data_IF_168835721928
#
_entry.id   IF_168835721928
#
_cell.length_a   1.000
_cell.length_b   1.000
_cell.length_c   1.000
_cell.angle_alpha   90.00
_cell.angle_beta   90.00
_cell.angle_gamma   90.00
#
_symmetry.space_group_name_H-M   'P 1'
#
loop_
_entity.id
_entity.type
_entity.pdbx_description
1 polymer ?
#
# COMPACT_ATOMS: atom_id res chain seq x y z
N UNK A 1 16.86 -56.78 38.18
CA UNK A 1 15.92 -57.32 37.02
C UNK A 1 15.00 -56.28 37.45
N UNK A 2 14.78 -55.04 36.92
CA UNK A 2 13.65 -54.19 36.49
C UNK A 2 14.09 -53.21 35.30
N UNK A 3 13.57 -53.58 34.20
CA UNK A 3 13.54 -52.10 33.50
C UNK A 3 12.84 -51.56 33.06
N UNK A 4 12.51 -50.21 33.17
CA UNK A 4 11.16 -49.58 32.91
C UNK A 4 12.20 -48.49 31.88
N UNK A 5 11.34 -48.62 30.47
CA UNK A 5 11.98 -47.95 29.11
C UNK A 5 10.74 -47.16 28.89
N UNK A 6 10.39 -45.79 29.28
CA UNK A 6 9.21 -44.85 29.00
C UNK A 6 9.92 -43.91 27.91
N UNK A 7 9.36 -44.06 26.57
CA UNK A 7 9.35 -43.15 25.46
C UNK A 7 8.21 -42.29 25.26
N UNK A 8 8.36 -41.20 25.24
CA UNK A 8 6.64 -40.02 25.07
C UNK A 8 7.06 -39.99 23.70
N UNK A 9 5.74 -40.76 23.18
CA UNK A 9 4.84 -40.61 21.69
C UNK A 9 4.69 -39.29 21.67
N UNK A 10 4.94 -38.44 20.75
CA UNK A 10 4.61 -37.88 20.09
C UNK A 10 3.56 -37.37 19.42
N UNK A 11 2.17 -37.22 19.20
CA UNK A 11 1.58 -37.38 18.25
C UNK A 11 0.02 -35.82 18.77
N UNK A 12 0.71 -34.77 18.44
CA UNK A 12 0.26 -33.49 18.87
C UNK A 12 -0.12 -33.14 17.37
N UNK A 13 -1.55 -33.32 16.83
CA UNK A 13 -1.76 -32.57 15.58
C UNK A 13 -2.79 -31.49 16.28
N UNK A 14 -2.06 -30.55 15.66
CA UNK A 14 -2.59 -28.93 15.90
C UNK A 14 -4.24 -29.41 15.55
N UNK A 15 -5.35 -29.01 16.03
CA UNK A 15 -6.74 -28.92 15.25
C UNK A 15 -7.07 -27.63 15.03
N UNK A 16 -7.30 -26.82 13.71
CA UNK A 16 -7.48 -25.86 13.67
C UNK A 16 -8.42 -25.17 14.34
N UNK A 17 -8.67 -23.83 14.49
CA UNK A 17 -9.41 -23.49 15.68
C UNK A 17 -10.87 -23.45 14.87
N UNK A 18 -11.71 -24.29 15.91
CA UNK A 18 -12.87 -24.47 16.05
C UNK A 18 -14.05 -23.37 15.30
N UNK A 19 -13.42 -22.20 15.24
CA UNK A 19 -14.51 -21.24 14.70
C UNK A 19 -14.54 -20.76 13.51
N UNK A 20 -13.47 -21.67 12.64
CA UNK A 20 -13.67 -21.75 10.98
C UNK A 20 -14.62 -22.74 10.44
N UNK A 21 -14.72 -23.35 11.09
CA UNK A 21 -16.07 -24.34 10.43
C UNK A 21 -17.64 -24.34 10.42
N UNK A 22 -17.71 -22.45 11.28
CA UNK A 22 -19.54 -22.30 11.32
C UNK A 22 -19.45 -21.13 9.94
N UNK A 23 -18.43 -20.84 9.47
CA UNK A 23 -19.00 -19.68 8.61
C UNK A 23 -18.78 -20.40 6.80
N UNK A 24 -19.34 -21.84 7.07
CA UNK A 24 -19.45 -22.38 5.60
C UNK A 24 -20.88 -22.34 5.14
N UNK A 25 -21.62 -22.47 6.23
CA UNK A 25 -22.95 -22.82 5.96
C UNK A 25 -24.12 -21.77 6.11
N UNK A 26 -23.69 -20.41 5.52
CA UNK A 26 -24.27 -19.04 5.65
C UNK A 26 -24.49 -18.34 4.15
N UNK A 27 -23.81 -19.20 3.37
CA UNK A 27 -23.56 -18.62 1.81
C UNK A 27 -24.69 -19.16 0.54
N UNK A 28 -25.78 -19.55 1.15
CA UNK A 28 -27.17 -19.97 0.32
C UNK A 28 -28.03 -19.09 0.59
N UNK A 29 -27.82 -18.05 -0.48
CA UNK A 29 -29.23 -17.65 -1.66
C UNK A 29 -29.90 -16.37 -0.96
N UNK A 30 -30.42 -15.57 -1.53
CA UNK A 30 -31.30 -15.13 -2.81
C UNK A 30 -30.92 -14.69 -3.86
N UNK A 31 -31.09 -14.89 -4.97
CA UNK A 31 -31.04 -14.34 -5.79
C UNK A 31 -32.65 -12.83 -6.20
N UNK A 32 -32.75 -11.93 -5.94
CA UNK A 32 -33.48 -11.28 -6.40
C UNK A 32 -33.94 -11.01 -7.54
N UNK A 33 -34.50 -10.95 -8.11
CA UNK A 33 -35.40 -10.66 -9.73
C UNK A 33 -35.27 -9.44 -9.88
N UNK A 34 -34.67 -9.09 -11.10
CA UNK A 34 -34.91 -7.48 -11.91
C UNK A 34 -35.53 -7.76 -12.94
N UNK A 35 -36.80 -8.47 -12.42
CA UNK A 35 -37.76 -7.98 -13.34
C UNK A 35 -38.36 -6.33 -12.85
N UNK A 36 -38.37 -4.97 -13.77
CA UNK A 36 -39.01 -4.22 -14.47
C UNK A 36 -38.29 -3.26 -15.43
N UNK A 37 -39.41 -2.63 -15.85
CA UNK A 37 -39.65 -2.01 -17.24
C UNK A 37 -38.99 -2.70 -18.28
N UNK A 38 -40.32 -3.18 -19.01
CA UNK A 38 -40.73 -3.10 -20.45
C UNK A 38 -41.85 -1.76 -20.73
N UNK A 39 -41.78 -0.40 -20.61
CA UNK A 39 -42.57 0.24 -21.30
C UNK A 39 -41.74 0.96 -22.74
N UNK A 40 -42.74 0.88 -24.03
CA UNK A 40 -42.24 1.40 -24.73
C UNK A 40 -42.53 2.13 -24.81
N UNK A 41 -40.93 3.06 -25.43
CA UNK A 41 -41.04 4.78 -26.06
C UNK A 41 -42.30 5.26 -26.73
N UNK A 42 -43.15 5.99 -26.48
CA UNK A 42 -43.80 6.67 -27.09
C UNK A 42 -43.34 7.33 -28.82
N UNK A 43 -44.09 7.15 -29.73
CA UNK A 43 -44.03 7.33 -31.34
C UNK A 43 -44.32 9.09 -31.40
N UNK A 44 -43.11 9.79 -31.42
CA UNK A 44 -43.65 11.35 -31.59
C UNK A 44 -42.29 11.62 -32.54
N UNK A 45 -43.08 12.65 -33.87
CA UNK A 45 -42.50 12.62 -35.02
C UNK A 45 -41.52 13.11 -35.58
N UNK A 46 -41.00 13.15 -35.94
CA UNK A 46 -39.67 13.74 -37.08
C UNK A 46 -39.71 14.88 -37.56
N UNK A 47 -38.88 15.71 -36.72
CA UNK A 47 -38.79 17.51 -37.72
C UNK A 47 -37.04 17.27 -37.97
N UNK A 48 -36.51 16.91 -39.27
CA UNK A 48 -35.65 16.85 -40.13
C UNK A 48 -34.87 18.24 -40.22
N UNK A 49 -33.73 18.74 -39.37
CA UNK A 49 -33.34 19.91 -40.02
C UNK A 49 -32.17 19.30 -40.17
N UNK A 50 -31.51 19.52 -41.54
CA UNK A 50 -30.36 19.54 -41.89
C UNK A 50 -29.22 20.86 -41.75
N UNK A 51 -28.55 19.96 -40.45
CA UNK A 51 -27.28 20.76 -40.11
C UNK A 51 -25.89 19.60 -40.44
N UNK A 52 -25.46 20.02 -40.80
CA UNK A 52 -24.00 19.21 -41.10
C UNK A 52 -22.85 19.34 -40.05
N UNK A 53 -23.03 19.09 -38.57
CA UNK A 53 -22.54 19.30 -37.68
C UNK A 53 -21.95 17.98 -37.97
N UNK A 54 -20.30 18.05 -38.04
CA UNK A 54 -19.29 17.06 -37.78
C UNK A 54 -19.79 16.36 -36.10
N UNK A 55 -20.74 15.34 -36.40
CA UNK A 55 -21.11 14.46 -34.90
C UNK A 55 -19.73 14.44 -34.30
N UNK A 56 -19.76 15.13 -33.05
CA UNK A 56 -18.88 14.71 -32.18
C UNK A 56 -19.48 13.15 -31.18
N UNK A 57 -18.84 11.79 -32.10
CA UNK A 57 -19.60 10.83 -31.98
C UNK A 57 -19.81 10.71 -30.26
N UNK A 58 -21.41 10.59 -30.54
CA UNK A 58 -22.14 10.07 -28.99
C UNK A 58 -21.32 9.12 -28.66
N UNK A 59 -21.06 8.43 -27.64
CA UNK A 59 -20.17 7.28 -26.85
C UNK A 59 -21.82 6.69 -26.49
N UNK A 60 -21.20 5.23 -26.58
CA UNK A 60 -22.56 4.82 -26.36
C UNK A 60 -22.51 4.31 -24.68
N UNK A 61 -24.12 4.66 -24.60
CA UNK A 61 -24.23 4.25 -23.16
C UNK A 61 -23.60 2.80 -22.74
N UNK A 62 -23.56 1.67 -22.80
CA UNK A 62 -21.95 0.73 -23.00
C UNK A 62 -20.60 1.59 -22.81
N UNK A 63 -20.10 2.11 -23.73
CA UNK A 63 -19.10 2.28 -23.25
C UNK A 63 -18.60 3.18 -22.58
N UNK A 64 -19.39 4.27 -21.96
CA UNK A 64 -19.80 4.74 -21.09
C UNK A 64 -19.48 4.28 -19.42
N UNK A 65 -20.34 3.03 -19.36
CA UNK A 65 -20.42 2.26 -18.29
C UNK A 65 -19.34 1.40 -18.11
N UNK A 66 -18.63 0.98 -19.17
CA UNK A 66 -17.13 -0.16 -19.51
C UNK A 66 -16.66 1.14 -18.82
N UNK A 67 -15.84 2.13 -19.16
CA UNK A 67 -15.07 3.40 -19.66
C UNK A 67 -15.33 3.58 -17.22
N UNK A 68 -16.52 3.90 -16.71
CA UNK A 68 -16.71 4.13 -15.36
C UNK A 68 -16.45 2.91 -14.80
N UNK A 69 -16.52 1.18 -14.96
CA UNK A 69 -16.11 0.46 -14.36
C UNK A 69 -14.32 0.09 -14.39
N UNK A 70 -14.05 0.57 -15.26
CA UNK A 70 -12.65 0.72 -15.33
C UNK A 70 -12.12 1.61 -14.55
N UNK A 71 -12.04 2.77 -14.17
CA UNK A 71 -11.77 4.34 -13.86
C UNK A 71 -11.95 3.32 -12.23
N UNK A 72 -13.57 2.95 -11.45
CA UNK A 72 -13.48 2.06 -10.23
C UNK A 72 -12.80 1.53 -10.09
N UNK A 73 -12.28 0.36 -10.83
CA UNK A 73 -11.15 -0.85 -11.15
C UNK A 73 -9.70 -0.02 -10.47
N UNK A 74 -8.96 1.22 -11.12
CA UNK A 74 -8.11 2.01 -10.80
C UNK A 74 -7.75 2.50 -9.93
N UNK A 75 -9.21 2.70 -9.46
CA UNK A 75 -9.22 3.57 -7.78
C UNK A 75 -9.42 2.87 -6.88
N UNK A 76 -9.88 1.48 -6.87
CA UNK A 76 -9.41 0.33 -6.21
C UNK A 76 -7.93 -0.09 -6.49
N UNK A 77 -7.39 -0.17 -7.14
CA UNK A 77 -5.91 -0.70 -6.82
C UNK A 77 -5.28 0.13 -6.32
N UNK A 78 -5.10 1.50 -6.67
CA UNK A 78 -4.43 2.69 -6.02
C UNK A 78 -4.88 3.11 -4.80
N UNK A 79 -6.17 2.62 -4.25
CA UNK A 79 -6.58 1.94 -2.68
C UNK A 79 -5.26 1.33 -2.30
N UNK A 80 -5.11 0.77 -2.99
CA UNK A 80 -3.63 -0.58 -2.17
C UNK A 80 -2.84 0.07 -2.11
N UNK A 81 -2.28 0.90 -2.66
CA UNK A 81 -0.80 1.25 -2.46
C UNK A 81 -0.54 2.00 -1.21
N UNK A 82 0.57 1.83 -0.38
CA UNK A 82 1.23 2.19 0.50
C UNK A 82 0.72 3.43 1.23
N UNK A 83 1.08 4.54 0.05
CA UNK A 83 0.70 6.04 0.10
C UNK A 83 -0.62 6.12 0.54
N UNK A 84 -2.06 5.34 -0.66
CA UNK A 84 -3.09 5.53 -0.34
C UNK A 84 -3.57 4.79 1.23
N UNK A 85 -3.16 4.16 1.61
CA UNK A 85 -3.73 3.49 2.74
C UNK A 85 -3.43 4.27 3.93
N UNK A 86 -2.38 4.97 3.56
CA UNK A 86 -1.69 5.72 5.00
C UNK A 86 -2.78 6.45 5.28
N UNK A 87 -2.47 7.48 3.89
CA UNK A 87 -3.80 8.53 3.91
C UNK A 87 -5.38 8.30 4.33
N UNK A 88 -5.68 7.40 4.30
CA UNK A 88 -7.13 6.68 4.62
C UNK A 88 -7.07 6.31 6.05
N UNK A 89 -5.61 5.87 7.05
CA UNK A 89 -6.00 5.22 8.05
C UNK A 89 -5.56 6.98 8.77
N UNK A 90 -4.79 7.53 8.45
CA UNK A 90 -4.59 8.88 9.13
C UNK A 90 -5.95 9.73 8.84
N UNK A 91 -6.90 9.66 7.97
CA UNK A 91 -7.86 10.15 7.67
C UNK A 91 -9.33 9.38 8.83
N UNK A 92 -9.64 8.04 8.90
CA UNK A 92 -10.25 7.91 9.73
C UNK A 92 -9.09 7.90 11.10
N UNK A 93 -8.03 7.85 11.47
CA UNK A 93 -7.40 7.87 12.85
C UNK A 93 -7.90 9.76 13.56
N UNK A 94 -8.17 10.71 12.12
CA UNK A 94 -8.53 11.81 12.51
C UNK A 94 -9.61 11.93 13.01
N UNK A 95 -10.62 10.97 11.96
CA UNK A 95 -11.87 11.01 12.79
C UNK A 95 -12.19 10.43 14.08
N UNK A 96 -11.56 9.80 14.68
CA UNK A 96 -11.38 9.10 15.67
C UNK A 96 -11.57 10.06 17.02
N UNK A 97 -10.60 10.75 16.64
CA UNK A 97 -9.81 11.88 17.81
C UNK A 97 -10.62 13.10 17.90
N UNK A 98 -11.19 13.09 16.37
CA UNK A 98 -12.54 14.42 16.28
C UNK A 98 -13.83 13.94 17.60
N UNK A 99 -14.08 13.13 17.08
CA UNK A 99 -15.20 12.36 18.82
C UNK A 99 -14.87 12.07 19.82
N UNK A 100 -13.77 11.76 20.03
CA UNK A 100 -13.02 11.86 21.16
C UNK A 100 -12.52 13.11 22.22
N UNK A 101 -12.75 14.16 21.21
CA UNK A 101 -12.32 15.22 22.23
C UNK A 101 -14.06 15.45 22.42
N UNK A 102 -14.20 16.12 23.66
CA UNK A 102 -15.21 16.68 24.04
C UNK A 102 -15.63 17.79 23.62
N UNK A 103 -14.24 18.63 23.30
CA UNK A 103 -14.72 20.90 22.53
C UNK A 103 -15.18 20.00 20.92
N UNK A 104 -15.27 18.84 20.73
CA UNK A 104 -15.41 18.95 19.06
C UNK A 104 -16.52 17.78 18.53
N UNK A 105 -16.78 16.78 19.63
CA UNK A 105 -17.14 15.42 19.54
C UNK A 105 -19.24 16.21 18.94
N UNK A 106 -19.84 17.32 19.66
CA UNK A 106 -21.05 17.45 19.67
C UNK A 106 -21.24 18.20 17.95
N UNK A 107 -20.12 18.72 17.09
CA UNK A 107 -20.45 18.87 15.75
C UNK A 107 -20.01 17.80 14.72
N UNK A 108 -20.31 18.10 13.49
CA UNK A 108 -19.74 17.79 12.40
C UNK A 108 -18.86 18.56 12.14
N UNK A 109 -17.66 17.68 11.33
CA UNK A 109 -16.42 17.84 10.57
C UNK A 109 -16.86 18.80 9.47
N UNK A 110 -16.37 20.46 9.75
CA UNK A 110 -16.62 21.02 8.29
C UNK A 110 -14.92 21.08 7.55
N UNK A 111 -14.98 21.12 5.89
CA UNK A 111 -14.38 21.43 5.29
C UNK A 111 -12.63 22.50 5.81
N UNK A 112 -12.73 23.17 6.82
CA UNK A 112 -12.25 24.45 7.35
C UNK A 112 -11.36 23.79 8.79
N UNK A 113 -11.84 22.86 9.37
CA UNK A 113 -11.53 22.05 10.45
C UNK A 113 -10.63 20.46 9.85
N UNK A 114 -10.33 20.39 8.27
CA UNK A 114 -9.47 19.28 7.85
C UNK A 114 -8.03 19.38 8.69
N UNK A 115 -7.59 20.34 8.57
CA UNK A 115 -5.84 20.72 9.70
C UNK A 115 -5.86 20.17 11.13
N UNK A 116 -7.00 20.25 11.66
CA UNK A 116 -7.17 20.00 13.43
C UNK A 116 -7.33 18.09 13.27
N UNK A 117 -5.94 18.28 14.19
CA UNK A 117 -5.88 16.70 14.69
C UNK A 117 -5.09 15.96 13.61
N UNK A 118 -4.10 16.41 11.66
CA UNK A 118 -3.70 16.32 11.29
C UNK A 118 -2.31 15.40 11.60
N UNK A 119 -1.95 15.85 12.18
CA UNK A 119 -0.52 15.72 12.76
C UNK A 119 -0.55 14.33 13.99
N UNK A 120 -1.37 14.73 15.11
CA UNK A 120 -1.37 13.70 15.54
C UNK A 120 -1.60 12.42 15.37
N UNK A 121 -2.71 12.28 14.33
CA UNK A 121 -3.31 11.07 13.47
C UNK A 121 -2.56 10.80 12.45
N UNK A 122 -1.45 11.98 12.10
CA UNK A 122 -0.22 11.16 10.83
C UNK A 122 0.95 10.22 11.92
N UNK A 123 1.07 11.15 13.02
CA UNK A 123 2.26 10.12 14.06
C UNK A 123 1.73 8.94 14.98
N UNK A 124 0.36 9.11 14.99
CA UNK A 124 -0.43 7.61 15.62
C UNK A 124 -0.49 6.66 14.47
N UNK A 125 -1.11 6.89 13.68
CA UNK A 125 -0.93 5.93 12.43
C UNK A 125 0.59 5.58 11.99
N UNK A 126 1.51 6.52 12.13
CA UNK A 126 2.91 6.26 11.51
C UNK A 126 3.65 5.11 13.02
N UNK A 127 3.37 5.85 14.04
CA UNK A 127 3.38 4.32 15.29
C UNK A 127 3.14 3.62 15.15
N UNK A 128 1.97 3.02 14.88
CA UNK A 128 1.21 1.85 14.41
C UNK A 128 2.04 1.01 13.17
N UNK A 129 2.50 1.70 12.29
CA UNK A 129 3.31 1.06 11.09
C UNK A 129 4.79 0.72 11.65
N UNK A 130 5.27 1.55 12.35
CA UNK A 130 6.98 1.43 13.05
C UNK A 130 6.63 0.24 13.72
N UNK A 131 5.80 -0.33 14.75
CA UNK A 131 5.00 -1.59 15.46
C UNK A 131 4.98 -2.36 14.88
N UNK A 132 4.47 -2.19 13.77
CA UNK A 132 4.31 -3.38 12.67
C UNK A 132 4.99 -3.72 12.01
N UNK A 133 6.44 -2.73 11.74
CA UNK A 133 7.48 -3.36 10.98
C UNK A 133 7.22 -2.87 9.13
N UNK A 134 6.22 -2.43 9.24
CA UNK A 134 5.64 -1.84 8.26
C UNK A 134 6.23 -0.48 7.43
N UNK A 135 6.27 0.44 8.16
CA UNK A 135 7.20 1.64 7.88
C UNK A 135 8.88 1.30 7.60
N UNK A 136 8.85 2.05 6.46
CA UNK A 136 10.55 1.89 6.38
C UNK A 136 10.68 3.73 5.97
N UNK A 137 11.71 3.79 6.29
CA UNK A 137 12.79 5.01 7.07
C UNK A 137 13.04 5.97 5.82
N UNK A 138 12.86 5.44 4.40
CA UNK A 138 13.29 5.69 3.43
C UNK A 138 12.15 6.45 2.92
N UNK A 139 11.04 5.86 2.95
CA UNK A 139 9.69 6.75 3.06
C UNK A 139 9.97 8.50 3.03
N UNK A 140 10.53 8.98 1.73
CA UNK A 140 10.37 10.20 1.45
C UNK A 140 9.33 10.51 0.14
N UNK A 141 9.12 11.30 0.18
CA UNK A 141 7.95 12.32 -1.22
C UNK A 141 8.12 11.49 -2.32
N UNK A 142 9.65 10.99 -2.87
CA UNK A 142 9.96 10.24 -4.41
C UNK A 142 9.68 8.65 -4.23
N UNK A 143 10.05 8.08 -3.18
CA UNK A 143 9.65 6.73 -2.75
C UNK A 143 7.90 6.54 -2.66
N UNK A 144 7.31 6.48 -3.86
CA UNK A 144 6.02 6.26 -4.53
C UNK A 144 5.03 5.44 -3.55
N UNK A 145 5.28 5.42 -2.20
CA UNK A 145 5.14 4.34 -1.15
C UNK A 145 4.62 3.17 -1.94
N UNK A 146 5.52 2.67 -2.11
CA UNK A 146 5.92 0.85 -2.24
C UNK A 146 5.87 0.25 -0.98
N UNK A 147 5.16 -0.82 -1.14
CA UNK A 147 4.95 -1.95 0.13
C UNK A 147 6.57 -2.54 0.45
N UNK A 148 7.22 -2.20 1.52
CA UNK A 148 8.79 -3.20 1.97
C UNK A 148 8.80 -4.35 1.21
N UNK A 149 7.22 -5.38 1.10
CA UNK A 149 7.67 -6.76 0.21
C UNK A 149 7.87 -6.23 -1.53
N UNK A 150 7.82 -5.29 -1.86
CA UNK A 150 7.91 -4.70 -3.24
C UNK A 150 9.27 -4.24 -3.47
N UNK A 151 9.92 -3.51 -2.41
CA UNK A 151 11.37 -3.67 -2.50
C UNK A 151 12.15 -4.50 -2.76
N UNK A 152 13.21 -4.47 -4.28
CA UNK A 152 13.89 -5.86 -4.38
C UNK A 152 14.51 -6.02 -3.53
N UNK A 153 14.61 -7.48 -3.56
CA UNK A 153 15.49 -8.16 -2.44
C UNK A 153 17.32 -7.54 -2.81
N UNK A 154 17.78 -6.47 -1.66
CA UNK A 154 18.72 -6.39 -1.88
C UNK A 154 19.28 -7.66 -1.97
N UNK A 155 19.88 -8.29 -2.72
CA UNK A 155 20.60 -9.67 -2.91
C UNK A 155 21.71 -9.05 -1.91
N UNK A 156 21.61 -10.09 -0.73
CA UNK A 156 23.18 -9.65 -0.26
C UNK A 156 24.30 -9.87 -1.15
N UNK A 157 24.38 -8.65 -1.40
CA UNK A 157 25.84 -8.05 -1.69
C UNK A 157 26.65 -7.93 -0.15
N UNK A 158 26.58 -9.33 0.55
CA UNK A 158 27.40 -9.18 1.66
C UNK A 158 28.60 -9.00 0.63
N UNK A 159 30.01 -8.92 0.92
CA UNK A 159 31.02 -8.20 0.38
C UNK A 159 31.96 -9.63 -0.26
N UNK A 160 30.97 -10.15 -0.80
CA UNK A 160 31.63 -11.25 -2.04
C UNK A 160 32.98 -11.00 -2.99
N UNK A 161 33.03 -9.55 -2.80
CA UNK A 161 34.10 -8.69 -3.67
C UNK A 161 34.06 -6.95 -2.73
N UNK A 162 35.58 -7.10 -1.90
CA UNK A 162 36.61 -7.40 -3.02
C UNK A 162 36.81 -7.05 -4.45
N UNK A 163 35.93 -6.45 -4.78
CA UNK A 163 36.17 -5.15 -5.76
C UNK A 163 37.30 -4.59 -5.50
N UNK A 164 38.25 -4.52 -4.68
CA UNK A 164 39.67 -3.78 -4.71
C UNK A 164 39.51 -3.49 -6.13
N UNK A 165 39.08 -2.76 -6.58
CA UNK A 165 39.82 -1.98 -7.71
C UNK A 165 39.02 -2.58 -9.28
N UNK A 166 38.67 -2.43 -10.10
CA UNK A 166 38.89 -2.55 -11.65
C UNK A 166 38.98 -0.62 -11.37
N UNK A 167 40.32 -0.41 -11.21
CA UNK A 167 41.05 0.53 -11.42
C UNK A 167 41.24 -0.03 -13.06
N UNK A 168 41.40 1.01 -14.17
CA UNK A 168 41.88 0.51 -15.34
C UNK A 168 42.97 0.34 -15.04
N UNK A 169 43.59 -1.25 -15.90
CA UNK A 169 44.76 -1.71 -15.61
C UNK A 169 45.67 -0.89 -16.73
N UNK A 170 46.50 0.00 -15.31
CA UNK A 170 47.77 0.02 -15.84
C UNK A 170 48.69 -0.97 -16.25
N UNK A 171 49.26 -1.03 -17.41
CA UNK A 171 49.85 -2.21 -18.04
C UNK A 171 51.08 -2.29 -16.76
N UNK A 172 51.49 -3.69 -16.76
CA UNK A 172 53.11 -3.97 -15.96
C UNK A 172 52.86 -4.31 -14.89
N UNK A 173 51.46 -5.27 -14.11
CA UNK A 173 51.86 -6.03 -12.48
C UNK A 173 51.31 -7.44 -12.71
N UNK A 174 52.14 -8.13 -11.50
CA UNK A 174 52.11 -9.53 -11.73
C UNK A 174 50.37 -10.30 -10.94
N UNK A 175 50.07 -10.82 -12.03
CA UNK A 175 48.61 -11.31 -11.33
C UNK A 175 48.40 -12.14 -10.40
N UNK A 176 47.41 -11.29 -9.43
CA UNK A 176 47.34 -11.72 -7.79
C UNK A 176 46.75 -13.49 -7.98
N UNK A 177 47.69 -14.12 -7.29
CA UNK A 177 46.69 -15.63 -7.51
C UNK A 177 45.43 -15.05 -6.79
N UNK A 178 44.32 -16.10 -6.87
CA UNK A 178 43.20 -16.39 -6.93
C UNK A 178 43.01 -16.97 -5.17
N UNK A 179 43.46 -16.06 -4.17
CA UNK A 179 43.65 -17.09 -3.07
C UNK A 179 42.08 -17.49 -2.60
N UNK A 180 42.26 -19.00 -1.99
CA UNK A 180 40.70 -19.81 -1.83
C UNK A 180 40.32 -19.41 -0.77
N UNK A 181 38.91 -19.13 -1.40
CA UNK A 181 38.01 -18.17 0.14
C UNK A 181 37.84 -19.85 0.38
N UNK A 182 38.24 -19.33 2.23
CA UNK A 182 37.67 -19.86 3.11
C UNK A 182 36.21 -20.47 3.74
N UNK A 183 36.12 -21.74 3.86
CA UNK A 183 34.78 -22.09 3.62
C UNK A 183 34.13 -21.53 5.07
N UNK A 184 33.00 -20.99 4.43
CA UNK A 184 32.22 -20.20 5.87
C UNK A 184 31.75 -21.37 7.13
N UNK A 185 32.02 -20.85 8.20
CA UNK A 185 31.68 -22.06 9.37
C UNK A 185 30.00 -22.44 9.16
N UNK A 186 29.42 -22.95 10.13
CA UNK A 186 27.85 -23.52 10.06
C UNK A 186 27.54 -22.83 10.86
N UNK A 187 28.07 -21.61 11.91
CA UNK A 187 27.47 -21.13 12.17
C UNK A 187 26.99 -19.77 12.02
N UNK A 188 28.01 -19.41 10.57
CA UNK A 188 28.20 -18.48 10.01
C UNK A 188 26.94 -18.28 8.68
N UNK A 189 27.28 -19.62 8.73
CA UNK A 189 25.66 -19.74 7.60
C UNK A 189 24.69 -19.93 8.09
N UNK A 190 24.07 -20.04 9.57
CA UNK A 190 23.25 -20.12 9.96
C UNK A 190 23.02 -18.73 10.71
N UNK A 191 23.78 -17.74 10.89
CA UNK A 191 23.19 -16.34 11.20
C UNK A 191 23.04 -15.85 9.94
N UNK A 192 23.47 -15.91 8.65
CA UNK A 192 22.57 -15.46 7.45
C UNK A 192 21.24 -15.85 7.35
N UNK A 193 21.30 -17.17 7.76
CA UNK A 193 19.75 -17.41 7.00
C UNK A 193 18.85 -16.98 8.30
N UNK A 194 19.46 -16.86 9.44
CA UNK A 194 18.69 -15.80 10.38
C UNK A 194 18.05 -14.75 9.88
N UNK A 195 19.19 -13.93 9.82
CA UNK A 195 18.86 -12.61 9.05
C UNK A 195 18.11 -12.79 7.97
N UNK A 196 17.95 -13.91 7.12
CA UNK A 196 17.06 -13.46 6.10
C UNK A 196 16.09 -13.95 5.98
N UNK A 197 15.40 -14.87 7.18
CA UNK A 197 14.32 -15.15 7.68
C UNK A 197 13.50 -14.05 8.59
N UNK A 198 14.61 -13.13 9.37
CA UNK A 198 14.10 -11.94 9.70
C UNK A 198 13.31 -11.09 8.56
N UNK A 199 14.00 -10.16 7.61
CA UNK A 199 14.12 -9.76 6.52
C UNK A 199 12.54 -9.77 6.08
N UNK A 200 12.65 -11.22 5.66
CA UNK A 200 11.33 -11.83 5.11
C UNK A 200 10.22 -11.77 5.96
N UNK A 201 10.12 -12.00 7.43
CA UNK A 201 8.92 -11.45 8.14
C UNK A 201 8.98 -10.52 7.93
N UNK A 202 9.80 -9.39 8.18
CA UNK A 202 9.67 -7.50 8.03
C UNK A 202 8.83 -6.97 6.86
N UNK A 203 9.18 -7.82 5.43
CA UNK A 203 8.47 -7.70 4.34
C UNK A 203 7.31 -8.12 4.31
N UNK A 204 7.08 -9.45 4.80
CA UNK A 204 5.60 -9.74 4.58
C UNK A 204 4.80 -9.14 5.60
N UNK A 205 4.98 -8.60 6.56
CA UNK A 205 4.42 -7.70 7.70
C UNK A 205 3.33 -6.66 6.61
N UNK A 206 3.86 -6.75 5.40
CA UNK A 206 3.02 -5.27 4.83
C UNK A 206 2.32 -5.99 3.16
N UNK A 207 1.97 -7.34 3.66
CA UNK A 207 1.40 -7.73 3.06
C UNK A 207 -0.27 -8.03 3.12
N UNK A 208 -1.28 -8.22 2.46
CA UNK A 208 -2.78 -7.87 2.81
C UNK A 208 -3.05 -9.12 3.76
N UNK A 209 -2.67 -10.57 3.77
CA UNK A 209 -3.05 -11.35 4.86
C UNK A 209 -2.44 -10.45 6.53
N UNK A 210 -1.49 -10.58 6.17
CA UNK A 210 -0.72 -10.46 7.59
C UNK A 210 -1.35 -8.36 8.40
N UNK A 211 -1.30 -7.67 7.55
CA UNK A 211 -1.60 -6.99 7.86
C UNK A 211 -3.42 -6.65 8.66
N UNK A 212 -4.04 -7.30 8.00
CA UNK A 212 -5.44 -7.83 8.23
C UNK A 212 -5.12 -8.32 9.83
N UNK A 213 -4.67 -9.54 9.59
CA UNK A 213 -4.73 -9.79 10.70
C UNK A 213 -4.35 -9.28 12.00
N UNK A 214 -3.40 -8.11 12.02
CA UNK A 214 -2.71 -7.48 13.05
C UNK A 214 -3.76 -6.19 13.01
N UNK A 215 -4.22 -5.76 12.46
CA UNK A 215 -5.51 -4.57 12.11
C UNK A 215 -6.79 -5.50 13.32
N UNK A 216 -7.27 -7.04 12.62
CA UNK A 216 -8.06 -7.74 13.62
C UNK A 216 -7.92 -7.76 15.04
N UNK A 217 -6.45 -8.06 14.98
CA UNK A 217 -5.76 -8.19 16.91
C UNK A 217 -5.86 -6.72 17.44
N UNK A 218 -5.97 -5.98 16.51
CA UNK A 218 -5.35 -4.29 17.44
C UNK A 218 -7.54 -4.16 17.66
N UNK A 219 -8.07 -4.40 16.56
CA UNK A 219 -9.63 -3.82 16.74
C UNK A 219 -10.23 -4.57 17.77
N UNK A 220 -9.69 -6.39 18.11
CA UNK A 220 -10.05 -7.24 19.50
C UNK A 220 -9.74 -6.21 20.91
N UNK A 221 -8.76 -5.95 20.85
CA UNK A 221 -7.94 -5.49 21.69
C UNK A 221 -8.85 -4.21 22.40
N UNK A 222 -9.17 -3.35 21.13
CA UNK A 222 -9.77 -1.91 21.84
C UNK A 222 -10.91 -2.30 21.74
N UNK A 223 -11.87 -3.37 21.82
CA UNK A 223 -13.30 -3.12 21.99
C UNK A 223 -13.07 -4.12 23.68
N UNK A 224 -12.55 -5.22 23.77
CA UNK A 224 -12.15 -5.39 25.27
C UNK A 224 -11.72 -4.66 26.04
N UNK A 225 -11.29 -2.93 25.15
CA UNK A 225 -11.19 -2.09 26.76
C UNK A 225 -12.68 -1.65 26.87
N UNK A 226 -13.20 -1.35 25.61
CA UNK A 226 -14.72 -0.88 25.76
C UNK A 226 -15.43 -1.55 26.48
N UNK A 227 -15.66 -2.71 26.23
CA UNK A 227 -16.86 -3.18 26.19
C UNK A 227 -16.96 -4.75 27.77
N UNK A 228 -15.39 -4.89 28.24
CA UNK A 228 -15.44 -5.76 29.49
C UNK A 228 -15.39 -6.98 28.94
N UNK A 229 -15.46 -8.05 29.73
CA UNK A 229 -14.84 -9.86 29.50
C UNK A 229 -15.35 -10.82 28.34
N UNK A 230 -16.49 -10.40 28.16
CA UNK A 230 -17.25 -11.04 26.71
C UNK A 230 -15.82 -11.36 25.51
N UNK A 231 -14.99 -11.94 25.66
CA UNK A 231 -13.93 -11.93 24.74
C UNK A 231 -14.29 -12.80 23.13
N UNK A 232 -14.84 -14.11 23.69
CA UNK A 232 -15.66 -14.60 21.91
C UNK A 232 -16.48 -13.88 21.43
N UNK A 233 -17.30 -12.87 21.68
CA UNK A 233 -17.77 -11.86 20.89
C UNK A 233 -16.83 -10.91 20.31
N UNK A 234 -15.86 -10.98 20.69
CA UNK A 234 -15.37 -9.62 20.63
C UNK A 234 -14.24 -9.58 19.25
N UNK A 235 -14.03 -11.33 18.63
CA UNK A 235 -13.33 -11.74 17.75
C UNK A 235 -14.02 -11.46 16.26
N UNK A 236 -14.96 -12.23 16.41
CA UNK A 236 -15.92 -12.04 14.72
C UNK A 236 -16.69 -10.59 14.83
N UNK A 237 -16.63 -9.64 16.26
CA UNK A 237 -16.86 -8.32 15.71
C UNK A 237 -16.26 -7.50 14.96
N UNK A 238 -14.53 -7.54 15.87
CA UNK A 238 -13.27 -7.23 15.04
C UNK A 238 -13.27 -7.68 13.99
N UNK A 239 -13.50 -8.71 13.43
CA UNK A 239 -13.07 -9.28 12.00
C UNK A 239 -14.26 -8.43 11.08
N UNK A 240 -15.40 -8.83 11.50
CA UNK A 240 -16.66 -7.51 10.23
C UNK A 240 -16.14 -6.20 10.33
N UNK A 241 -15.78 -6.32 11.59
CA UNK A 241 -15.20 -4.42 11.63
C UNK A 241 -14.30 -3.66 10.57
N UNK A 242 -13.02 -4.81 10.98
CA UNK A 242 -11.91 -4.84 9.90
C UNK A 242 -12.37 -4.87 8.56
N UNK A 243 -12.88 -5.96 7.85
CA UNK A 243 -13.72 -6.29 7.10
C UNK A 243 -14.20 -5.15 5.99
N UNK A 244 -15.18 -4.45 7.03
CA UNK A 244 -16.21 -4.00 6.40
C UNK A 244 -15.57 -2.36 5.97
N UNK A 245 -14.38 -2.41 6.64
CA UNK A 245 -13.75 -1.00 6.39
C UNK A 245 -13.23 -1.55 5.25
N UNK A 246 -12.27 -2.33 5.27
CA UNK A 246 -11.45 -3.31 3.97
C UNK A 246 -12.87 -3.05 2.69
N UNK A 247 -13.52 -2.93 2.41
CA UNK A 247 -14.39 -3.57 1.57
C UNK A 247 -14.96 -2.04 1.04
N UNK A 248 -15.07 -0.99 2.39
CA UNK A 248 -15.52 0.40 2.06
C UNK A 248 -14.48 1.03 1.23
N UNK A 249 -13.14 0.59 2.11
CA UNK A 249 -11.49 1.31 1.48
C UNK A 249 -11.46 0.88 -0.03
N UNK A 250 -12.28 0.52 -0.76
CA UNK A 250 -11.65 -0.65 -2.04
C UNK A 250 -10.52 -1.62 -1.76
N UNK A 251 -10.16 -2.08 -0.91
CA UNK A 251 -9.29 -2.83 -0.64
C UNK A 251 -9.21 -4.38 -0.80
N UNK A 252 -10.52 -4.51 -0.10
CA UNK A 252 -10.72 -6.11 -0.39
C UNK A 252 -11.27 -6.64 -1.80
N UNK A 253 -10.48 -7.76 -1.83
CA UNK A 253 -10.84 -8.63 -3.23
C UNK A 253 -11.88 -9.53 -3.25
N UNK A 254 -12.90 -9.29 -4.02
CA UNK A 254 -13.68 -10.92 -3.86
C UNK A 254 -13.44 -11.40 -3.97
N UNK A 255 -12.37 -12.25 -4.91
CA UNK A 255 -11.70 -13.43 -4.84
C UNK A 255 -11.17 -14.26 -3.14
N UNK A 256 -11.10 -13.51 -2.48
CA UNK A 256 -10.06 -13.85 -1.65
C UNK A 256 -11.58 -14.66 -0.52
N UNK A 257 -12.76 -14.48 -0.90
CA UNK A 257 -13.75 -14.92 0.14
C UNK A 257 -13.85 -14.38 1.58
N UNK A 258 -13.01 -15.46 2.31
CA UNK A 258 -13.15 -15.21 4.20
C UNK A 258 -11.75 -14.31 3.85
N UNK A 259 -10.59 -14.61 3.54
CA UNK A 259 -9.83 -14.17 4.26
C UNK A 259 -8.54 -13.31 2.91
N UNK A 260 -7.84 -12.55 3.29
CA UNK A 260 -6.91 -11.91 2.60
C UNK A 260 -5.92 -12.74 1.80
N UNK A 261 -5.61 -12.44 0.57
CA UNK A 261 -4.56 -13.38 0.48
C UNK A 261 -3.28 -12.51 0.30
N UNK A 262 -2.53 -12.83 -0.07
CA UNK A 262 -0.70 -12.70 -0.45
C UNK A 262 -0.73 -11.33 -1.21
N UNK A 263 -1.39 -10.90 -2.00
CA UNK A 263 -1.09 -9.85 -2.87
C UNK A 263 -1.78 -8.63 -2.60
N UNK A 264 -1.37 -7.18 -2.47
CA UNK A 264 -2.37 -6.58 -2.87
C UNK A 264 -2.71 -6.42 -4.69
N UNK A 265 -4.28 -5.57 -5.03
CA UNK A 265 -4.89 -5.55 -5.77
C UNK A 265 -4.11 -4.38 -6.46
N UNK A 266 -3.18 -3.90 -6.55
CA UNK A 266 -2.05 -2.99 -7.71
C UNK A 266 -1.07 -3.94 -8.23
N UNK A 267 -0.80 -4.98 -7.65
CA UNK A 267 0.18 -6.20 -7.66
C UNK A 267 -0.52 -7.45 -8.76
N UNK A 268 -1.91 -7.25 -8.94
CA UNK A 268 -2.65 -8.07 -10.33
C UNK A 268 -2.76 -7.25 -11.63
N UNK A 269 -2.46 -8.30 -12.20
CA UNK A 269 -2.87 -7.42 -13.58
C UNK A 269 -4.14 -6.99 -13.54
N UNK A 270 -4.30 -5.64 -14.42
CA UNK A 270 -5.66 -4.78 -14.71
C UNK A 270 -6.15 -5.50 -15.79
N UNK A 271 -5.87 -5.99 -16.51
CA UNK A 271 -6.50 -6.85 -17.93
C UNK A 271 -6.98 -7.91 -17.25
N UNK A 272 -6.35 -8.52 -16.13
CA UNK A 272 -7.17 -9.86 -15.97
C UNK A 272 -8.48 -9.59 -14.91
N UNK A 273 -8.01 -8.39 -14.04
CA UNK A 273 -8.78 -7.83 -12.75
C UNK A 273 -10.43 -7.76 -13.89
N UNK A 274 -10.04 -7.10 -15.05
CA UNK A 274 -11.04 -6.48 -16.21
C UNK A 274 -12.23 -7.85 -16.65
N UNK A 275 -10.99 -8.80 -17.17
CA UNK A 275 -12.04 -9.88 -18.14
C UNK A 275 -12.76 -10.42 -16.69
N UNK A 276 -12.26 -10.92 -15.67
CA UNK A 276 -13.10 -11.32 -14.44
C UNK A 276 -14.21 -10.34 -14.39
N UNK A 277 -14.36 -9.20 -14.53
CA UNK A 277 -15.77 -8.45 -13.80
C UNK A 277 -16.41 -8.57 -15.55
N UNK A 278 -15.49 -9.23 -16.53
CA UNK A 278 -16.47 -9.21 -17.42
C UNK A 278 -16.79 -8.27 -18.47
N UNK A 279 -15.92 -7.21 -18.07
CA UNK A 279 -15.36 -5.62 -18.97
C UNK A 279 -14.50 -6.47 -20.10
N UNK A 280 -15.03 -6.67 -21.26
CA UNK A 280 -14.34 -6.65 -22.91
C UNK A 280 -12.61 -5.21 -22.38
N UNK A 281 -11.58 -5.92 -22.90
CA UNK A 281 -10.69 -4.69 -23.43
C UNK A 281 -11.28 -4.46 -24.58
N UNK A 282 -11.68 -2.94 -24.56
CA UNK A 282 -11.87 -2.41 -25.72
C UNK A 282 -10.68 -2.60 -27.05
N UNK A 283 -10.86 -3.50 -28.23
CA UNK A 283 -9.37 -3.46 -28.89
C UNK A 283 -9.07 -2.03 -29.32
N UNK A 284 -7.79 -1.97 -28.51
CA UNK A 284 -7.35 -0.72 -29.26
C UNK A 284 -7.28 -0.57 -30.93
N UNK A 285 -8.17 0.30 -30.80
CA UNK A 285 -9.04 0.57 -32.48
C UNK A 285 -7.63 0.84 -33.22
N UNK A 286 -7.22 -0.25 -34.23
CA UNK A 286 -5.80 0.01 -35.00
C UNK A 286 -6.01 1.43 -35.61
N UNK A 287 -4.81 2.02 -35.01
CA UNK A 287 -5.16 3.47 -34.94
C UNK A 287 -4.43 3.33 -36.80
N UNK A 288 -5.64 3.21 -37.49
CA UNK A 288 -5.71 3.13 -38.89
C UNK A 288 -4.49 4.74 -39.32
N UNK A 289 -3.26 3.60 -39.67
CA UNK A 289 -1.87 4.57 -40.41
C UNK A 289 -1.97 5.16 -41.78
N UNK A 290 -3.82 5.44 -42.01
CA UNK A 290 -3.93 6.08 -43.22
C UNK A 290 -3.87 7.66 -43.18
N UNK A 291 -3.05 8.13 -42.73
CA UNK A 291 -2.51 9.86 -43.40
C UNK A 291 -1.01 10.25 -44.08
N UNK A 292 -1.18 10.07 -45.11
CA UNK A 292 -0.08 10.68 -46.04
C UNK A 292 0.86 10.92 -45.65
N UNK A 293 2.01 10.65 -45.77
CA UNK A 293 3.51 11.75 -45.97
C UNK A 293 3.47 12.98 -46.36
N UNK A 294 2.75 13.34 -44.61
CA UNK A 294 3.26 15.14 -44.61
C UNK A 294 4.96 15.14 -44.34
N UNK A 295 5.99 15.36 -44.43
CA UNK A 295 6.86 16.08 -43.55
C UNK A 295 6.72 17.17 -42.83
N UNK A 296 6.39 16.74 -41.53
CA UNK A 296 6.53 17.52 -40.07
C UNK A 296 7.75 17.22 -39.78
N UNK A 297 8.34 18.48 -40.20
CA UNK A 297 9.52 18.51 -39.16
C UNK A 297 9.71 18.65 -37.61
N UNK A 298 9.23 18.13 -37.22
CA UNK A 298 9.03 17.56 -36.05
C UNK A 298 10.26 18.11 -34.48
N UNK A 299 10.46 19.53 -34.86
CA UNK A 299 10.82 20.79 -34.00
C UNK A 299 10.53 20.24 -32.48
N UNK A 300 10.31 18.85 -31.88
CA UNK A 300 10.19 18.80 -30.53
C UNK A 300 12.08 18.84 -30.44
N UNK A 301 12.90 19.57 -29.31
CA UNK A 301 13.93 19.81 -29.15
C UNK A 301 13.67 19.21 -27.44
N UNK A 302 13.74 17.95 -27.46
CA UNK A 302 14.12 17.69 -25.96
C UNK A 302 15.67 18.38 -25.23
N UNK A 303 15.42 19.74 -24.62
CA UNK A 303 16.42 20.26 -23.98
C UNK A 303 16.66 19.09 -22.87
N UNK A 304 18.30 18.76 -22.70
CA UNK A 304 18.76 17.89 -21.65
C UNK A 304 19.16 19.14 -20.72
N UNK A 305 17.79 20.15 -19.68
CA UNK A 305 18.43 20.38 -18.65
C UNK A 305 19.01 19.62 -17.19
N UNK A 306 20.37 19.41 -17.31
CA UNK A 306 21.00 19.28 -15.97
C UNK A 306 22.55 19.45 -16.07
N UNK A 307 22.85 20.43 -16.41
CA UNK A 307 24.26 20.70 -16.38
C UNK A 307 24.77 21.49 -14.57
N UNK A 308 25.21 20.49 -13.87
CA UNK A 308 25.29 21.40 -12.42
C UNK A 308 26.70 21.76 -12.82
N UNK A 309 26.58 23.37 -12.80
CA UNK A 309 27.60 24.15 -12.69
C UNK A 309 27.64 25.17 -10.74
N UNK A 310 28.92 24.44 -10.25
CA UNK A 310 29.15 24.89 -9.38
C UNK A 310 30.14 26.26 -9.67
N UNK A 311 29.15 27.31 -9.45
CA UNK A 311 30.05 28.57 -8.54
C UNK A 311 29.45 29.74 -8.21
N UNK A 312 29.53 29.99 -6.81
CA UNK A 312 29.58 31.33 -6.31
C UNK A 312 28.28 32.43 -5.74
N UNK A 313 28.42 32.43 -5.08
CA UNK A 313 27.13 33.63 -3.98
C UNK A 313 27.98 35.05 -4.69
N UNK A 314 26.45 35.36 -4.71
CA UNK A 314 26.93 36.92 -4.07
C UNK A 314 25.36 37.29 -3.70
N UNK A 315 25.39 38.68 -2.54
CA UNK A 315 24.64 38.97 -1.38
C UNK A 315 23.33 39.51 -2.35
N UNK A 316 21.98 39.34 -1.29
CA UNK A 316 21.28 40.90 -1.77
C UNK A 316 20.63 41.25 -2.74
N UNK A 317 19.13 41.30 -2.87
CA UNK A 317 18.08 42.60 -2.11
C UNK A 317 16.68 41.59 -2.34
N UNK A 318 15.39 41.91 -1.51
CA UNK A 318 14.05 42.21 -1.62
C UNK A 318 13.78 42.20 -3.22
N UNK A 319 12.12 41.18 -3.15
CA UNK A 319 11.10 41.95 -3.57
C UNK A 319 9.92 41.11 -3.33
N UNK A 320 8.96 41.42 -2.54
CA UNK A 320 7.24 40.87 -2.80
C UNK A 320 6.52 40.35 -3.88
N UNK A 321 6.09 39.10 -3.97
CA UNK A 321 5.29 38.75 -5.01
C UNK A 321 4.35 37.41 -4.31
N UNK A 322 3.04 37.40 -3.41
CA UNK A 322 1.59 37.33 -3.36
C UNK A 322 1.87 35.58 -3.93
N UNK A 323 1.57 34.74 -3.20
CA UNK A 323 0.57 33.55 -2.96
C UNK A 323 -0.27 32.70 -4.52
N UNK A 324 0.12 31.40 -4.42
CA UNK A 324 -0.17 30.41 -5.23
C UNK A 324 0.21 29.53 -4.06
N UNK A 325 -0.66 28.51 -3.01
CA UNK A 325 0.06 27.47 -2.28
C UNK A 325 0.46 26.37 -2.84
N UNK A 326 1.49 25.38 -2.71
CA UNK A 326 1.70 24.10 -2.89
C UNK A 326 2.32 23.33 -1.29
N UNK A 327 0.94 23.50 -0.56
CA UNK A 327 1.24 23.11 0.52
C UNK A 327 0.78 22.02 1.17
N UNK A 328 0.49 21.23 0.30
CA UNK A 328 0.37 19.29 0.31
C UNK A 328 1.91 18.44 -0.11
N UNK A 329 2.69 19.45 -0.48
CA UNK A 329 4.20 19.05 -0.35
C UNK A 329 5.65 18.94 0.34
N UNK A 330 4.81 20.51 1.33
CA UNK A 330 5.99 20.80 2.48
C UNK A 330 6.01 20.16 3.90
N UNK A 331 5.09 18.85 4.00
CA UNK A 331 5.02 18.31 5.30
C UNK A 331 6.09 17.25 5.47
N UNK A 332 6.22 16.55 4.49
CA UNK A 332 6.83 15.31 4.65
C UNK A 332 8.18 15.86 4.88
N UNK A 333 8.92 17.16 4.88
CA UNK A 333 10.34 17.42 4.77
C UNK A 333 10.81 17.64 6.30
N UNK A 334 9.44 17.84 6.72
CA UNK A 334 9.46 18.69 8.62
C UNK A 334 9.97 16.81 9.84
N UNK A 335 9.77 16.20 9.38
CA UNK A 335 9.24 14.65 9.63
C UNK A 335 10.46 13.40 9.95
N UNK A 336 11.83 14.75 9.08
CA UNK A 336 12.99 13.09 8.75
C UNK A 336 14.18 13.85 10.06
N UNK A 337 13.66 15.52 11.23
CA UNK A 337 14.32 15.08 11.99
C UNK A 337 14.03 14.68 13.80
N UNK A 338 13.89 13.74 13.92
CA UNK A 338 13.84 13.43 15.22
C UNK A 338 14.79 12.08 15.44
N UNK A 339 15.60 12.89 16.37
CA UNK A 339 17.13 11.64 16.38
C UNK A 339 16.76 11.13 17.63
N UNK A 340 17.08 10.06 17.71
CA UNK A 340 16.87 8.88 18.89
C UNK A 340 17.89 9.52 20.16
N UNK A 341 17.35 10.14 21.48
CA UNK A 341 17.67 10.15 22.19
C UNK A 341 17.61 9.40 23.25
N UNK A 342 18.15 8.07 22.88
CA UNK A 342 18.27 6.87 24.20
C UNK A 342 18.87 7.35 25.29
N UNK A 343 18.48 8.27 26.65
CA UNK A 343 18.66 8.80 28.01
C UNK A 343 18.43 7.15 28.80
N UNK A 344 19.95 6.66 29.04
CA UNK A 344 20.16 5.77 30.08
C UNK A 344 20.04 6.25 31.93
N UNK A 345 18.96 5.96 32.11
CA UNK A 345 18.50 6.42 33.37
C UNK A 345 19.27 5.40 34.33
N UNK A 346 20.61 6.09 34.47
CA UNK A 346 21.05 4.86 36.13
C UNK A 346 20.46 5.36 37.01
N UNK A 347 19.71 4.84 37.51
CA UNK A 347 18.72 4.09 39.07
C UNK A 347 19.95 4.00 40.18
N UNK A 348 20.70 5.39 40.75
CA UNK A 348 21.20 4.69 42.07
C UNK A 348 20.35 4.87 42.87
N UNK A 349 20.21 3.54 43.44
CA UNK A 349 19.81 3.46 44.87
C UNK A 349 20.68 3.77 45.95
N UNK A 350 20.62 4.29 47.13
CA UNK A 350 20.66 4.50 47.94
C UNK A 350 20.21 4.52 49.41
N UNK A 351 21.07 3.43 49.97
CA UNK A 351 20.47 2.94 51.50
C UNK A 351 20.90 3.37 52.50
N UNK A 352 20.28 4.11 53.47
CA UNK A 352 20.21 4.71 54.53
C UNK A 352 19.45 3.75 55.36
#
# INVERSE_FOLDING_TARGET
MALFSDTPRADGFIKPPRALAALEEYSLRPKCEMQWFSNSPSPYAFYSFGSTARSASAISAKEYLCQKRREELIQEREASEARNQFKAEVEDERRRLWKADPSTSWREMKISDLNIFREEATEAVRKCWVEQGIWNEKWNLLSLGRWKHEEPLELDSGPETDSEAEIPQLLFGPKPQPTKKRPKSEDEKRQIAERRALRQRERDASRPYYRFVYQVKECERILEEEAGADAARNDTKAYENVKSTWVKRGLWYEKWGTMPGMSWKHELSLDEMLRERGIESVPATPLVRNSHKVPIESKFRYAPLFQVNHRQVPSASNTSHQDQSPEDLALWESVGKISRSTAASQLTIGLS
#
